data_IF_897640663857
#
_entry.id   IF_897640663857
#
_cell.length_a   1.000
_cell.length_b   1.000
_cell.length_c   1.000
_cell.angle_alpha   90.00
_cell.angle_beta   90.00
_cell.angle_gamma   90.00
#
_symmetry.space_group_name_H-M   'P 1'
#
loop_
_entity.id
_entity.type
_entity.pdbx_description
1 polymer ?
#
# COMPACT_ATOMS: atom_id res chain seq x y z
N UNK A 1 12.36 -14.68 14.32
CA UNK A 1 11.43 -14.52 13.53
C UNK A 1 10.27 -15.16 13.31
N UNK A 2 8.85 -14.76 14.03
CA UNK A 2 7.99 -15.59 13.84
C UNK A 2 7.49 -15.75 12.51
N UNK A 3 7.44 -16.64 11.77
CA UNK A 3 7.46 -17.30 10.01
C UNK A 3 5.86 -16.97 9.92
N UNK A 4 5.29 -16.17 9.24
CA UNK A 4 3.85 -16.26 8.97
C UNK A 4 3.52 -17.51 8.78
N UNK A 5 1.83 -18.32 8.63
CA UNK A 5 1.17 -19.76 8.90
C UNK A 5 1.94 -20.40 7.46
N UNK A 6 1.93 -21.79 7.27
CA UNK A 6 2.43 -21.70 6.12
C UNK A 6 1.35 -22.26 5.13
N UNK A 7 1.62 -22.33 3.84
CA UNK A 7 0.47 -22.57 2.82
C UNK A 7 -0.49 -23.38 2.96
N UNK A 8 0.15 -24.91 3.43
CA UNK A 8 -0.21 -25.88 3.73
C UNK A 8 -1.50 -26.26 4.83
N UNK A 9 -0.99 -24.96 5.77
CA UNK A 9 -1.77 -25.05 7.33
C UNK A 9 -2.86 -24.13 7.16
N UNK A 10 -2.44 -23.10 5.92
CA UNK A 10 -3.43 -22.25 5.93
C UNK A 10 -4.74 -22.44 4.65
N UNK A 11 -4.04 -23.04 3.78
CA UNK A 11 -5.40 -23.74 3.49
C UNK A 11 -6.10 -24.27 4.02
N UNK A 12 -5.84 -25.23 4.97
CA UNK A 12 -6.89 -26.41 5.77
C UNK A 12 -7.74 -24.93 6.71
N UNK A 13 -6.77 -24.19 7.33
CA UNK A 13 -7.61 -23.24 7.72
C UNK A 13 -9.15 -22.62 6.75
N UNK A 14 -8.68 -22.06 5.54
CA UNK A 14 -9.54 -21.17 4.71
C UNK A 14 -10.51 -22.31 4.27
N UNK A 15 -10.17 -23.90 4.22
CA UNK A 15 -11.38 -24.39 3.85
C UNK A 15 -12.43 -25.01 5.05
N UNK A 16 -11.48 -24.74 6.44
CA UNK A 16 -12.39 -25.39 7.51
C UNK A 16 -13.27 -23.70 7.84
N UNK A 17 -12.84 -22.48 7.31
CA UNK A 17 -13.70 -21.56 7.52
C UNK A 17 -14.86 -21.36 6.21
N UNK A 18 -14.70 -22.08 5.15
CA UNK A 18 -15.80 -22.16 4.29
C UNK A 18 -16.73 -23.01 4.55
N UNK A 19 -16.29 -24.36 5.65
CA UNK A 19 -17.21 -24.99 5.97
C UNK A 19 -18.49 -24.59 6.92
N UNK A 20 -18.05 -23.91 7.74
CA UNK A 20 -18.30 -23.30 9.18
C UNK A 20 -19.28 -22.30 8.22
N UNK A 21 -20.94 -22.53 8.44
CA UNK A 21 -22.36 -21.86 8.25
C UNK A 21 -22.28 -20.70 9.00
N UNK A 22 -21.87 -21.23 10.61
CA UNK A 22 -22.40 -20.30 11.48
C UNK A 22 -21.05 -18.85 11.78
N UNK A 23 -21.79 -17.47 11.98
CA UNK A 23 -20.85 -16.61 12.40
C UNK A 23 -20.05 -16.78 13.65
N UNK A 24 -20.47 -17.24 14.55
CA UNK A 24 -20.25 -18.14 16.28
C UNK A 24 -18.36 -18.85 15.94
N UNK A 25 -19.18 -19.83 14.89
CA UNK A 25 -17.70 -21.01 14.93
C UNK A 25 -16.87 -20.31 13.83
N UNK A 26 -16.88 -19.56 12.78
CA UNK A 26 -15.67 -19.02 11.94
C UNK A 26 -15.21 -17.82 13.44
N UNK A 27 -15.69 -17.13 14.15
CA UNK A 27 -14.81 -15.78 15.29
C UNK A 27 -14.65 -16.84 15.73
N UNK A 28 -14.85 -17.83 17.06
CA UNK A 28 -13.95 -18.79 17.11
C UNK A 28 -13.06 -19.45 17.01
N UNK A 29 -12.96 -19.91 15.29
CA UNK A 29 -12.05 -20.66 15.05
C UNK A 29 -10.83 -19.73 14.54
N UNK A 30 -11.20 -18.14 13.82
CA UNK A 30 -10.01 -16.81 13.65
C UNK A 30 -9.45 -16.75 15.32
N UNK A 31 -10.45 -16.63 15.92
CA UNK A 31 -9.69 -16.38 17.93
C UNK A 31 -8.47 -17.70 18.33
N UNK A 32 -8.73 -18.73 17.57
CA UNK A 32 -7.83 -19.96 18.16
C UNK A 32 -6.54 -19.86 17.31
N UNK A 33 -6.88 -19.67 15.67
CA UNK A 33 -5.61 -19.42 14.72
C UNK A 33 -4.98 -18.37 15.10
N UNK A 34 -5.40 -16.96 15.31
CA UNK A 34 -4.62 -15.89 15.62
C UNK A 34 -3.85 -15.61 16.75
N UNK A 35 -4.51 -16.82 18.05
CA UNK A 35 -3.70 -16.87 19.64
C UNK A 35 -2.50 -17.68 19.21
N UNK A 36 -2.18 -18.59 18.44
CA UNK A 36 -0.89 -19.32 18.11
C UNK A 36 0.21 -18.66 16.69
N UNK A 37 -0.27 -18.55 16.07
CA UNK A 37 0.37 -17.74 14.69
C UNK A 37 0.28 -16.58 14.20
N UNK A 38 1.12 -15.74 13.17
CA UNK A 38 1.60 -15.01 12.55
C UNK A 38 0.75 -15.18 11.54
N UNK A 39 0.55 -14.06 10.54
CA UNK A 39 -0.06 -14.30 9.32
C UNK A 39 0.68 -12.75 8.34
N UNK A 40 0.62 -13.27 6.53
CA UNK A 40 0.64 -12.25 6.07
C UNK A 40 -0.50 -11.12 5.69
N UNK A 41 -0.14 -10.35 5.42
CA UNK A 41 -1.46 -9.19 4.72
C UNK A 41 -2.13 -10.19 3.79
N UNK A 42 -1.43 -10.89 2.97
CA UNK A 42 -2.21 -11.40 1.97
C UNK A 42 -3.25 -12.53 2.78
N UNK A 43 -2.56 -12.93 3.53
CA UNK A 43 -3.37 -14.57 4.42
C UNK A 43 -4.45 -13.97 5.09
N UNK A 44 -4.53 -12.51 5.69
CA UNK A 44 -5.61 -11.83 6.28
C UNK A 44 -6.29 -11.43 5.44
N UNK A 45 -5.83 -10.74 4.05
CA UNK A 45 -7.06 -10.63 3.45
C UNK A 45 -7.77 -11.70 2.92
N UNK A 46 -7.40 -12.91 2.63
CA UNK A 46 -8.31 -13.75 2.01
C UNK A 46 -9.27 -14.38 3.07
N UNK A 47 -8.48 -14.29 4.71
CA UNK A 47 -9.43 -14.73 5.64
C UNK A 47 -10.61 -13.91 5.65
N UNK A 48 -10.30 -12.56 5.39
CA UNK A 48 -11.41 -10.89 5.42
C UNK A 48 -12.47 -11.51 4.08
N UNK A 49 -12.13 -12.02 3.18
CA UNK A 49 -12.84 -12.40 2.13
C UNK A 49 -14.24 -13.74 2.54
N UNK A 50 -13.34 -14.53 3.76
CA UNK A 50 -14.34 -15.47 3.69
C UNK A 50 -15.30 -14.89 4.76
N UNK A 51 -15.50 -14.03 4.78
CA UNK A 51 -16.63 -12.88 6.06
C UNK A 51 -17.82 -11.96 5.31
N UNK A 52 -18.73 -12.68 5.18
CA UNK A 52 -19.78 -11.95 4.61
C UNK A 52 -19.73 -10.05 4.93
N UNK A 53 -19.64 -9.88 6.41
CA UNK A 53 -20.51 -8.73 6.79
C UNK A 53 -18.72 -7.92 7.12
N UNK A 54 -18.98 -6.16 6.80
CA UNK A 54 -17.96 -5.43 7.23
C UNK A 54 -17.49 -6.03 8.48
N UNK A 55 -18.58 -5.47 9.59
CA UNK A 55 -18.47 -5.24 11.17
C UNK A 55 -17.34 -6.46 11.32
N UNK A 56 -17.61 -7.82 10.64
CA UNK A 56 -17.00 -9.00 11.12
C UNK A 56 -15.87 -8.95 10.41
N UNK A 57 -15.67 -8.47 9.21
CA UNK A 57 -13.85 -8.67 8.93
C UNK A 57 -13.33 -7.28 9.69
N UNK A 58 -14.26 -6.18 9.97
CA UNK A 58 -13.33 -5.09 10.89
C UNK A 58 -12.72 -5.95 12.49
N UNK A 59 -13.80 -6.44 12.60
CA UNK A 59 -13.24 -7.56 13.88
C UNK A 59 -12.56 -8.55 13.88
N UNK A 60 -12.16 -8.90 12.50
CA UNK A 60 -11.12 -10.15 12.31
C UNK A 60 -10.11 -9.49 12.26
N UNK A 61 -9.83 -8.09 11.86
CA UNK A 61 -9.19 -7.73 11.58
C UNK A 61 -8.12 -6.87 12.83
N UNK A 62 -9.27 -6.43 14.05
CA UNK A 62 -8.51 -6.18 15.19
C UNK A 62 -7.73 -7.62 15.62
N UNK A 63 -7.95 -8.63 15.46
CA UNK A 63 -7.08 -9.69 16.34
C UNK A 63 -6.31 -9.92 15.05
N UNK A 64 -5.79 -10.06 14.18
CA UNK A 64 -4.85 -9.95 13.26
C UNK A 64 -3.99 -9.13 13.24
N UNK A 65 -4.42 -7.43 13.08
CA UNK A 65 -3.27 -6.66 13.20
C UNK A 65 -2.19 -6.72 13.95
N UNK A 66 -2.04 -7.00 15.35
CA UNK A 66 -0.95 -7.40 16.38
C UNK A 66 -0.05 -8.80 15.89
N UNK A 67 -0.42 -9.55 14.54
CA UNK A 67 -0.07 -10.91 14.52
C UNK A 67 0.38 -10.80 12.93
N UNK A 68 0.60 -9.65 12.09
CA UNK A 68 0.71 -9.19 10.75
C UNK A 68 2.65 -9.54 11.01
N UNK A 69 3.02 -9.87 10.07
CA UNK A 69 4.13 -10.35 9.64
C UNK A 69 4.90 -9.11 8.60
N UNK A 70 4.21 -8.92 7.52
CA UNK A 70 4.83 -7.82 6.65
C UNK A 70 3.92 -6.22 6.86
N UNK A 71 4.29 -5.59 7.57
CA UNK A 71 3.15 -4.79 7.99
C UNK A 71 3.41 -3.57 6.56
N UNK A 72 4.73 -3.87 5.93
CA UNK A 72 4.24 -2.51 4.65
C UNK A 72 3.49 -3.36 3.37
N UNK A 73 2.40 -4.31 3.18
CA UNK A 73 1.91 -5.12 2.77
C UNK A 73 0.47 -4.79 2.89
N UNK A 74 0.25 -3.53 4.10
CA UNK A 74 -0.89 -3.75 4.39
C UNK A 74 -1.97 -2.68 3.60
N UNK A 75 -2.00 -2.17 1.92
CA UNK A 75 -2.57 -2.18 1.30
C UNK A 75 -3.67 -3.61 0.92
N UNK A 76 -2.91 -4.65 0.89
CA UNK A 76 -3.33 -5.84 0.64
C UNK A 76 -5.08 -6.50 1.33
N UNK A 77 -4.83 -5.68 2.97
CA UNK A 77 -6.04 -6.12 3.70
C UNK A 77 -6.85 -4.51 3.32
N UNK A 78 -6.18 -3.68 3.24
CA UNK A 78 -7.27 -2.45 3.12
C UNK A 78 -8.24 -2.67 1.82
N UNK A 79 -7.76 -2.92 0.72
CA UNK A 79 -8.16 -3.61 -0.59
C UNK A 79 -9.49 -4.51 -0.64
N UNK A 80 -9.01 -5.45 0.40
CA UNK A 80 -10.37 -6.85 0.46
C UNK A 80 -11.53 -5.85 0.87
N UNK A 81 -11.57 -4.79 1.62
CA UNK A 81 -12.84 -3.88 1.76
C UNK A 81 -13.63 -3.61 0.70
N UNK A 82 -15.08 -3.78 0.17
CA UNK A 82 -15.09 -3.61 -0.49
C UNK A 82 -16.04 -1.96 -0.87
N UNK A 83 -16.05 -1.16 0.36
CA UNK A 83 -16.88 -0.02 0.83
C UNK A 83 -15.51 1.02 1.43
N UNK A 84 -15.30 2.02 0.62
CA UNK A 84 -14.83 3.50 0.91
C UNK A 84 -14.35 3.35 2.45
N UNK A 85 -16.02 3.44 3.13
CA UNK A 85 -15.66 3.40 4.57
C UNK A 85 -15.25 2.71 5.75
N UNK A 86 -15.55 1.60 4.84
CA UNK A 86 -14.97 0.63 5.86
C UNK A 86 -12.84 0.20 5.28
N UNK A 87 -12.83 0.60 3.79
CA UNK A 87 -11.46 0.72 3.72
C UNK A 87 -10.24 1.84 4.53
N UNK A 88 -11.37 2.94 4.82
CA UNK A 88 -10.28 3.95 6.26
C UNK A 88 -10.68 3.44 7.35
N UNK A 89 -11.57 2.92 7.75
CA UNK A 89 -11.36 2.16 9.18
C UNK A 89 -10.86 1.17 8.84
N UNK A 90 -10.13 0.32 8.00
CA UNK A 90 -9.25 -0.71 8.08
C UNK A 90 -7.68 -0.21 7.92
N UNK A 91 -8.00 1.40 7.30
CA UNK A 91 -6.74 1.87 7.47
C UNK A 91 -6.24 2.25 8.58
N UNK A 92 -7.41 3.12 9.41
CA UNK A 92 -7.09 3.55 10.75
C UNK A 92 -6.50 2.47 11.66
N UNK A 93 -7.04 1.21 11.71
CA UNK A 93 -6.69 0.03 12.46
C UNK A 93 -5.35 -0.48 12.30
N UNK A 94 -5.03 -0.26 10.62
CA UNK A 94 -3.98 -0.39 10.76
C UNK A 94 -2.55 0.40 11.05
N UNK A 95 -2.91 1.97 11.17
CA UNK A 95 -2.23 2.72 11.55
C UNK A 95 -1.76 3.51 10.29
N UNK A 96 -2.56 2.99 9.33
CA UNK A 96 -2.31 4.39 8.05
C UNK A 96 -3.18 5.51 8.24
N UNK A 97 -2.69 6.95 8.25
CA UNK A 97 -2.90 8.36 8.62
C UNK A 97 -4.36 8.34 7.41
N UNK A 98 -5.30 8.74 7.84
CA UNK A 98 -6.66 9.51 7.68
C UNK A 98 -6.69 10.49 5.74
N UNK A 99 -5.34 10.86 6.11
CA UNK A 99 -4.93 11.83 4.96
C UNK A 99 -3.19 11.05 4.60
N UNK A 100 -3.37 10.23 3.15
CA UNK A 100 -1.99 9.58 3.32
C UNK A 100 -0.80 10.40 2.16
N UNK A 101 -1.40 10.99 1.29
CA UNK A 101 -0.64 12.18 0.33
C UNK A 101 -0.04 12.97 1.33
N UNK A 102 -0.54 13.89 2.21
CA UNK A 102 0.33 14.66 3.25
C UNK A 102 0.92 14.35 3.94
N UNK A 103 0.84 13.17 4.44
CA UNK A 103 1.41 11.90 5.45
C UNK A 103 2.96 11.24 5.12
N UNK A 104 2.43 10.95 3.63
CA UNK A 104 3.54 10.49 2.96
C UNK A 104 4.86 11.67 3.46
N UNK A 105 4.36 12.70 2.44
CA UNK A 105 5.61 13.96 2.52
C UNK A 105 6.38 14.22 3.99
N UNK A 106 5.69 14.14 4.89
CA UNK A 106 5.95 14.83 6.14
C UNK A 106 6.71 13.59 6.77
N UNK A 107 6.79 12.22 6.92
CA UNK A 107 7.24 11.15 6.85
C UNK A 107 9.26 10.87 6.18
N UNK A 108 8.96 11.64 4.90
CA UNK A 108 10.01 11.44 4.22
C UNK A 108 11.11 12.89 5.06
N UNK A 109 10.21 13.98 5.26
CA UNK A 109 11.22 15.40 5.46
C UNK A 109 11.84 15.22 6.91
N UNK A 110 10.63 13.90 7.73
CA UNK A 110 11.26 13.23 9.21
C UNK A 110 12.66 12.61 9.13
N UNK A 111 12.43 11.41 8.03
CA UNK A 111 13.24 10.83 7.84
C UNK A 111 14.65 11.07 7.47
N UNK A 112 14.81 12.07 6.61
CA UNK A 112 15.77 13.04 6.03
C UNK A 112 16.35 13.88 7.04
N UNK A 113 15.15 14.42 8.06
CA UNK A 113 16.00 15.59 9.60
C UNK A 113 17.00 14.10 10.27
N UNK A 114 16.34 13.33 10.65
CA UNK A 114 17.09 12.48 11.19
C UNK A 114 17.86 11.72 10.45
N UNK A 115 18.65 11.95 9.58
CA UNK A 115 19.19 11.62 8.36
C UNK A 115 19.31 9.65 8.34
N UNK A 116 17.91 8.89 8.53
CA UNK A 116 18.04 8.04 7.89
C UNK A 116 17.94 7.68 6.57
N UNK A 117 18.45 6.58 6.34
CA UNK A 117 18.96 5.76 5.53
C UNK A 117 17.71 5.70 4.46
N UNK A 118 17.64 5.63 3.07
CA UNK A 118 15.91 4.96 2.38
C UNK A 118 15.58 3.20 2.71
N UNK A 119 14.98 3.08 3.29
CA UNK A 119 14.31 1.54 3.51
C UNK A 119 14.84 0.93 1.93
N UNK A 120 14.88 -0.17 2.09
CA UNK A 120 15.07 -1.42 0.48
C UNK A 120 13.70 -1.04 -0.23
N UNK A 121 13.55 -0.85 -1.35
CA UNK A 121 13.04 -0.51 -2.38
C UNK A 121 11.87 -1.71 -2.15
N UNK A 122 10.25 -1.28 -2.60
CA UNK A 122 9.12 -2.46 -2.28
C UNK A 122 9.62 -3.44 -3.27
N UNK A 123 9.60 -5.24 -2.16
CA UNK A 123 10.16 -6.41 -2.73
C UNK A 123 9.14 -6.45 -4.08
N UNK A 124 9.98 -7.37 -5.15
CA UNK A 124 9.18 -7.78 -6.41
C UNK A 124 8.00 -8.77 -6.56
N UNK A 125 7.58 -9.20 -5.79
CA UNK A 125 6.83 -9.92 -5.37
C UNK A 125 5.69 -9.00 -4.56
N UNK A 126 5.50 -8.67 -4.04
CA UNK A 126 4.78 -7.23 -3.50
C UNK A 126 4.37 -6.46 -3.93
N UNK A 127 5.61 -5.73 -5.22
CA UNK A 127 5.08 -5.21 -6.24
C UNK A 127 4.05 -5.25 -7.69
N UNK A 128 4.71 -6.75 -7.78
CA UNK A 128 3.69 -7.21 -8.52
C UNK A 128 2.06 -7.14 -7.94
N UNK A 129 1.59 -7.89 -6.81
CA UNK A 129 0.74 -7.91 -6.27
C UNK A 129 -0.05 -6.41 -6.31
N UNK A 130 0.63 -4.98 -5.98
CA UNK A 130 0.26 -4.02 -6.11
C UNK A 130 -0.04 -3.61 -8.01
N UNK A 131 0.68 -4.04 -8.56
CA UNK A 131 0.28 -3.62 -9.92
C UNK A 131 -1.11 -4.13 -10.47
N UNK A 132 -1.31 -5.64 -9.96
CA UNK A 132 -2.43 -6.46 -10.05
C UNK A 132 -3.52 -5.53 -9.19
N UNK A 133 -3.49 -5.31 -7.96
CA UNK A 133 -4.39 -4.69 -7.25
C UNK A 133 -4.74 -2.72 -8.26
N UNK A 134 -3.66 -2.27 -8.79
CA UNK A 134 -4.30 -1.08 -9.85
C UNK A 134 -5.09 -1.83 -10.90
N UNK A 135 -4.42 -2.57 -11.31
CA UNK A 135 -5.00 -3.18 -12.63
C UNK A 135 -6.44 -3.51 -12.38
N UNK A 136 -6.90 -3.94 -11.10
CA UNK A 136 -8.67 -4.41 -10.94
C UNK A 136 -8.90 -3.44 -10.28
N UNK A 137 -8.77 -1.79 -10.13
CA UNK A 137 -9.48 -0.72 -9.94
C UNK A 137 -10.27 -0.33 -11.23
N UNK A 138 -11.14 0.01 -10.97
CA UNK A 138 -11.79 0.67 -12.39
C UNK A 138 -11.81 1.96 -12.83
N UNK A 139 -11.49 2.91 -11.39
CA UNK A 139 -11.91 4.38 -11.46
C UNK A 139 -10.26 4.85 -10.83
N UNK A 140 -9.87 5.93 -11.54
CA UNK A 140 -8.55 6.86 -10.86
C UNK A 140 -8.03 7.01 -9.18
N UNK A 141 -9.26 7.35 -9.03
CA UNK A 141 -9.28 7.80 -7.26
C UNK A 141 -8.48 6.61 -6.64
N UNK A 142 -9.33 5.45 -6.82
CA UNK A 142 -8.83 4.56 -6.25
C UNK A 142 -7.76 3.66 -6.21
N UNK A 143 -7.39 4.00 -7.61
CA UNK A 143 -5.57 3.93 -7.89
C UNK A 143 -4.90 4.13 -7.33
N UNK A 144 -5.41 5.81 -7.47
CA UNK A 144 -4.46 6.90 -6.23
C UNK A 144 -4.31 6.56 -5.12
N UNK A 145 -5.48 6.18 -4.13
CA UNK A 145 -5.59 5.77 -2.87
C UNK A 145 -4.33 4.88 -3.01
N UNK A 146 -4.60 3.32 -3.50
CA UNK A 146 -3.68 1.81 -3.47
C UNK A 146 -2.20 3.23 -3.37
N UNK A 147 -1.79 3.48 -4.67
CA UNK A 147 -0.16 4.33 -4.60
C UNK A 147 0.10 5.12 -3.51
N UNK A 148 -0.78 5.73 -3.02
CA UNK A 148 -0.87 6.62 -2.00
C UNK A 148 -0.64 5.64 -0.62
N UNK A 149 -1.07 4.48 -0.04
CA UNK A 149 -1.05 3.50 1.05
C UNK A 149 -0.08 2.99 0.87
N UNK A 150 0.47 2.01 -0.38
CA UNK A 150 1.43 1.95 -0.85
C UNK A 150 3.14 2.71 -0.46
N UNK A 151 2.69 3.82 -0.97
CA UNK A 151 4.04 4.96 -0.45
C UNK A 151 4.43 5.35 0.89
N UNK A 152 3.11 5.20 2.05
CA UNK A 152 3.49 5.81 3.02
C UNK A 152 4.23 4.38 3.72
N UNK A 153 4.17 3.40 3.23
CA UNK A 153 5.21 1.95 4.22
C UNK A 153 6.13 1.92 3.37
N UNK A 154 6.50 1.69 2.13
CA UNK A 154 7.51 1.19 1.16
C UNK A 154 8.59 2.24 0.30
N UNK A 155 9.17 2.02 -0.19
CA UNK A 155 9.65 3.12 -1.26
C UNK A 155 10.21 2.55 -3.03
N UNK A 156 10.13 2.65 -3.48
CA UNK A 156 10.59 2.38 -4.98
C UNK A 156 11.86 2.49 -6.04
N UNK A 157 11.92 1.68 -6.65
CA UNK A 157 12.95 2.00 -7.95
C UNK A 157 12.47 3.09 -8.84
N UNK A 158 13.23 3.85 -9.67
CA UNK A 158 12.62 4.75 -10.81
C UNK A 158 12.01 3.80 -11.62
N UNK A 159 12.23 2.42 -12.09
CA UNK A 159 11.72 1.92 -13.07
C UNK A 159 10.19 1.35 -12.24
N UNK A 160 10.59 0.78 -10.80
CA UNK A 160 9.27 0.70 -10.19
C UNK A 160 8.37 2.12 -10.50
N UNK A 161 8.49 2.67 -10.46
CA UNK A 161 7.82 4.22 -10.28
C UNK A 161 6.89 4.19 -11.60
N UNK A 162 8.01 3.81 -12.78
CA UNK A 162 7.15 3.66 -14.05
C UNK A 162 6.51 2.80 -14.73
N UNK A 163 6.57 1.61 -13.80
CA UNK A 163 5.37 0.66 -14.10
C UNK A 163 4.49 0.90 -13.35
N UNK A 164 4.55 1.78 -12.15
CA UNK A 164 3.31 2.36 -11.74
C UNK A 164 2.75 3.35 -12.29
N UNK A 165 3.48 4.61 -13.37
CA UNK A 165 2.59 5.65 -13.99
C UNK A 165 1.99 4.79 -15.41
N UNK A 166 1.95 3.75 -15.63
CA UNK A 166 2.34 3.00 -16.81
C UNK A 166 0.60 2.47 -16.71
N UNK A 167 0.01 2.08 -15.46
CA UNK A 167 -0.97 1.58 -14.60
C UNK A 167 -2.14 2.94 -14.86
N UNK A 168 -1.48 4.42 -15.45
CA UNK A 168 -2.49 5.30 -15.21
C UNK A 168 -2.46 5.85 -17.08
N UNK A 169 -3.66 5.71 -17.48
CA UNK A 169 -3.81 5.79 -19.17
C UNK A 169 -3.95 7.33 -18.78
N UNK A 170 -4.46 8.23 -18.41
CA UNK A 170 -4.47 10.12 -18.55
C UNK A 170 -3.16 10.36 -17.54
N UNK A 171 -2.43 11.42 -18.62
CA UNK A 171 -1.44 12.20 -18.22
C UNK A 171 -1.15 12.67 -16.74
N UNK A 172 -2.47 13.05 -16.48
CA UNK A 172 -3.20 14.33 -15.48
C UNK A 172 -2.70 12.91 -14.21
N UNK A 173 -3.19 11.77 -14.61
CA UNK A 173 -3.26 10.72 -13.30
C UNK A 173 -1.67 10.19 -13.04
N UNK A 174 -1.28 10.50 -14.23
CA UNK A 174 0.35 9.36 -13.87
C UNK A 174 1.02 10.96 -12.97
N UNK A 175 0.78 12.03 -13.41
CA UNK A 175 1.33 13.21 -12.94
C UNK A 175 1.24 13.16 -11.12
N UNK A 176 -0.10 12.97 -10.94
CA UNK A 176 -0.93 12.41 -9.36
C UNK A 176 -0.02 11.22 -8.69
N UNK A 177 0.16 10.73 -9.20
CA UNK A 177 0.88 9.19 -8.52
C UNK A 177 2.66 9.56 -8.76
N UNK A 178 3.10 10.30 -9.78
CA UNK A 178 4.58 10.93 -8.98
C UNK A 178 4.52 11.61 -8.47
N UNK A 179 3.36 12.26 -7.99
CA UNK A 179 3.65 13.83 -7.37
C UNK A 179 3.68 12.61 -6.25
N UNK A 180 2.57 11.55 -5.48
CA UNK A 180 2.81 11.27 -4.58
C UNK A 180 4.30 10.09 -4.21
N UNK A 181 4.54 9.39 -5.00
CA UNK A 181 5.28 8.70 -5.18
C UNK A 181 7.31 9.33 -4.97
N UNK A 182 6.82 10.53 -5.82
CA UNK A 182 8.41 11.17 -5.82
C UNK A 182 9.70 11.53 -4.75
N UNK A 183 8.89 11.17 -3.42
CA UNK A 183 9.43 11.00 -2.14
C UNK A 183 10.12 10.34 -1.75
N UNK A 184 9.92 9.39 -2.47
CA UNK A 184 9.96 7.41 -2.02
C UNK A 184 10.82 6.72 -2.94
N UNK A 185 11.26 7.56 -4.15
CA UNK A 185 12.11 7.05 -4.80
C UNK A 185 13.49 6.82 -4.65
N UNK A 186 14.22 5.19 -4.65
CA UNK A 186 15.46 5.23 -3.80
C UNK A 186 16.91 5.95 -4.85
N UNK A 187 16.57 5.42 -6.18
CA UNK A 187 17.98 6.03 -7.01
C UNK A 187 17.47 6.74 -7.78
N UNK A 188 17.56 8.07 -7.23
CA UNK A 188 16.98 9.38 -7.90
C UNK A 188 17.97 9.73 -9.06
N UNK A 189 19.07 8.78 -9.01
CA UNK A 189 20.09 9.18 -10.84
C UNK A 189 19.62 8.90 -12.03
N UNK A 190 18.47 7.69 -11.57
CA UNK A 190 17.71 7.18 -12.84
C UNK A 190 16.40 8.05 -12.95
N UNK A 191 16.14 8.86 -12.46
CA UNK A 191 14.82 10.03 -12.52
C UNK A 191 14.56 10.30 -14.14
N UNK A 192 15.79 10.02 -15.48
CA UNK A 192 15.36 10.24 -16.55
C UNK A 192 14.32 9.27 -17.22
N UNK A 193 14.23 8.21 -16.60
CA UNK A 193 13.83 6.73 -16.91
C UNK A 193 12.04 7.31 -16.76
N UNK A 194 11.73 7.87 -15.86
CA UNK A 194 10.48 8.48 -15.27
C UNK A 194 10.11 9.22 -16.21
N UNK A 195 10.68 10.37 -17.10
CA UNK A 195 10.59 11.45 -17.78
C UNK A 195 10.29 10.71 -18.85
N UNK A 196 11.23 10.39 -19.35
CA UNK A 196 10.42 9.21 -20.71
C UNK A 196 9.28 8.20 -20.94
N UNK A 197 8.87 8.18 -19.45
CA UNK A 197 7.20 7.58 -19.61
C UNK A 197 6.06 8.53 -19.98
N UNK A 198 7.11 9.51 -20.02
CA UNK A 198 5.53 10.99 -20.80
C UNK A 198 5.43 11.08 -21.94
N UNK A 199 4.96 11.04 -22.90
CA UNK A 199 4.63 11.29 -23.77
C UNK A 199 4.50 12.77 -24.45
N UNK A 200 4.06 14.25 -23.29
CA UNK A 200 4.00 15.63 -24.02
C UNK A 200 5.08 15.89 -22.94
N UNK A 201 5.60 17.01 -23.93
CA UNK A 201 6.94 17.47 -23.47
C UNK A 201 6.18 18.80 -22.42
N UNK A 202 5.04 19.31 -22.35
CA UNK A 202 4.27 19.48 -21.35
C UNK A 202 4.33 19.14 -19.95
N UNK A 203 3.99 17.52 -19.92
CA UNK A 203 4.01 16.30 -18.78
C UNK A 203 5.46 15.86 -18.54
N UNK A 204 6.41 15.96 -19.10
CA UNK A 204 8.17 15.77 -19.39
C UNK A 204 8.53 17.30 -18.38
N UNK A 205 8.21 18.32 -18.43
CA UNK A 205 8.37 19.50 -18.12
C UNK A 205 8.02 19.84 -16.33
N UNK A 206 6.52 19.27 -16.37
CA UNK A 206 6.16 19.07 -14.85
C UNK A 206 6.35 18.13 -13.93
N UNK A 207 6.75 16.84 -14.84
CA UNK A 207 7.18 15.56 -14.13
C UNK A 207 8.70 16.50 -13.64
N UNK A 208 9.85 16.85 -14.74
CA UNK A 208 11.02 17.33 -14.21
C UNK A 208 10.77 18.28 -12.85
N UNK A 209 10.06 19.36 -12.74
CA UNK A 209 9.90 19.86 -12.00
C UNK A 209 9.63 19.45 -10.59
N UNK A 210 8.51 18.29 -10.66
CA UNK A 210 8.25 17.47 -9.36
C UNK A 210 9.16 17.19 -8.85
N UNK A 211 10.25 16.14 -9.63
CA UNK A 211 11.48 15.60 -9.44
C UNK A 211 12.53 16.14 -8.74
N UNK A 212 12.80 17.32 -9.22
CA UNK A 212 13.53 18.48 -8.88
C UNK A 212 13.26 18.72 -7.18
N UNK A 213 12.05 19.24 -7.00
CA UNK A 213 11.82 19.69 -5.58
C UNK A 213 11.50 18.58 -4.69
N UNK A 214 11.64 17.38 -5.37
CA UNK A 214 11.44 16.27 -4.37
C UNK A 214 13.65 16.09 -4.51
N UNK A 215 13.89 16.28 -4.72
CA UNK A 215 15.93 16.55 -4.61
C UNK A 215 16.80 17.96 -3.86
N UNK A 216 15.60 18.60 -3.60
CA UNK A 216 15.65 19.86 -3.15
C UNK A 216 14.58 20.38 -2.42
N UNK A 217 14.25 19.64 -1.11
CA UNK A 217 13.41 20.31 -0.14
C UNK A 217 13.67 21.83 0.76
N UNK A 218 14.61 22.53 0.30
CA UNK A 218 14.99 23.40 1.40
C UNK A 218 14.71 24.95 0.48
N UNK A 219 13.84 24.84 -0.80
CA UNK A 219 13.74 25.89 -1.49
C UNK A 219 12.73 26.17 -1.56
N UNK A 220 11.32 26.09 -0.79
CA UNK A 220 10.26 26.63 -1.12
C UNK A 220 9.86 27.09 0.27
N UNK A 221 10.09 27.62 1.23
CA UNK A 221 9.91 28.29 2.59
C UNK A 221 10.44 29.73 2.57
N UNK A 222 9.72 30.67 1.30
CA UNK A 222 9.56 32.14 1.60
C UNK A 222 8.69 32.48 0.23
N UNK A 223 7.31 33.29 0.79
CA UNK A 223 6.64 34.02 0.19
C UNK A 223 7.19 35.21 1.29
N UNK A 224 7.41 36.62 0.22
CA UNK A 224 8.30 38.01 0.79
C UNK A 224 6.55 38.35 0.87
#
# INVERSE_FOLDING_TARGET
>A
MEMAMNPLEFSQLLNTLDKQGASKDKKALIQTAAAGNTFTCAQVAQILDKLTFPKEQLWALKIFRPRISDRENTFQIIQAFTFTKDQKKAGELLGQPEDVEPAVRRKRLDEESEAVDMPAPMEASAFSQLLEALSNQKFPKEQLYLVELAAYRNTFTAEQAVQLLDKFKIPRYQLKALNIIRHRITDSQSNFLILNAFDSSLYKKKASTLLMQAASPHENQNPS
#
